data_IF_833024737799
#
_entry.id   IF_833024737799
#
_cell.length_a   1.000
_cell.length_b   1.000
_cell.length_c   1.000
_cell.angle_alpha   90.00
_cell.angle_beta   90.00
_cell.angle_gamma   90.00
#
_symmetry.space_group_name_H-M   'P 1'
#
loop_
_entity.id
_entity.type
_entity.pdbx_description
1 polymer ?
#
# COMPACT_ATOMS: atom_id res chain seq x y z
N UNK A 1 -10.63 4.96 -20.73
CA UNK A 1 -9.70 5.57 -21.43
C UNK A 1 -8.19 5.14 -20.46
N UNK A 2 -7.30 5.24 -21.30
CA UNK A 2 -5.86 5.10 -20.51
C UNK A 2 -5.54 5.86 -19.69
N UNK A 3 -5.23 5.32 -18.89
CA UNK A 3 -4.46 6.93 -17.80
C UNK A 3 -3.00 7.33 -18.21
N UNK A 4 -2.39 8.66 -18.32
CA UNK A 4 -1.28 9.42 -18.20
C UNK A 4 -0.04 8.43 -18.25
N UNK A 5 -0.04 7.98 -16.71
CA UNK A 5 0.78 6.86 -16.76
C UNK A 5 0.86 5.60 -17.58
N UNK A 6 0.09 4.63 -18.21
CA UNK A 6 0.26 4.24 -18.52
C UNK A 6 0.58 4.46 -20.24
N UNK A 7 0.00 5.55 -20.76
CA UNK A 7 0.64 5.82 -22.02
C UNK A 7 2.06 6.23 -22.06
N UNK A 8 2.65 6.51 -20.87
CA UNK A 8 4.00 7.28 -20.73
C UNK A 8 5.29 5.92 -20.24
N UNK A 9 4.72 4.87 -19.69
CA UNK A 9 5.24 3.98 -19.83
C UNK A 9 5.43 3.13 -20.82
N UNK A 10 4.50 3.71 -22.26
CA UNK A 10 4.37 2.39 -23.42
C UNK A 10 4.15 1.54 -23.55
N UNK A 11 3.43 1.34 -22.25
CA UNK A 11 2.83 -0.01 -21.95
C UNK A 11 1.39 0.00 -22.00
N UNK A 12 0.55 -1.40 -23.34
CA UNK A 12 -0.61 -1.89 -23.22
C UNK A 12 -1.61 -1.55 -21.77
N UNK A 13 -1.28 -1.36 -20.33
CA UNK A 13 -1.31 -1.58 -19.45
C UNK A 13 -3.07 -0.61 -18.93
N UNK A 14 -3.98 -0.88 -20.28
CA UNK A 14 -5.35 -0.28 -20.23
C UNK A 14 -5.83 -1.48 -18.99
N UNK A 15 -6.00 -2.52 -18.46
CA UNK A 15 -6.49 -3.03 -17.48
C UNK A 15 -5.32 -3.54 -16.41
N UNK A 16 -6.20 -3.84 -14.92
CA UNK A 16 -5.70 -4.42 -13.89
C UNK A 16 -4.46 -5.14 -14.32
N UNK A 17 -3.25 -5.03 -13.89
CA UNK A 17 -2.05 -6.19 -14.00
C UNK A 17 -1.28 -6.74 -12.76
N UNK A 18 -0.66 -7.69 -12.51
CA UNK A 18 0.03 -8.00 -11.47
C UNK A 18 0.84 -6.74 -11.30
N UNK A 19 1.08 -6.79 -9.75
CA UNK A 19 2.36 -5.80 -8.87
C UNK A 19 3.54 -5.70 -9.64
N UNK A 20 3.79 -7.05 -9.83
CA UNK A 20 5.41 -7.86 -10.42
C UNK A 20 5.33 -7.22 -12.08
N UNK A 21 4.49 -7.40 -12.79
CA UNK A 21 4.65 -6.81 -14.04
C UNK A 21 4.94 -5.26 -13.92
N UNK A 22 3.60 -4.60 -13.20
CA UNK A 22 3.82 -3.12 -12.80
C UNK A 22 5.01 -2.88 -12.89
N UNK A 23 6.00 -3.68 -11.74
CA UNK A 23 6.95 -3.15 -10.96
C UNK A 23 8.24 -2.92 -12.08
N UNK A 24 8.02 -4.49 -12.66
CA UNK A 24 8.83 -4.24 -13.84
C UNK A 24 9.02 -3.40 -15.31
N UNK A 25 7.73 -3.14 -15.81
CA UNK A 25 7.46 -1.89 -16.81
C UNK A 25 8.35 -0.73 -15.64
N UNK A 26 8.04 -0.71 -15.27
CA UNK A 26 8.30 0.92 -14.22
C UNK A 26 9.98 0.60 -14.10
N UNK A 27 10.61 -0.42 -13.70
CA UNK A 27 11.83 -0.15 -13.95
C UNK A 27 12.82 -0.14 -15.12
N UNK A 28 11.83 -0.59 -16.12
CA UNK A 28 12.33 -0.24 -17.49
C UNK A 28 12.05 0.92 -18.12
N UNK A 29 11.41 1.55 -17.83
CA UNK A 29 11.74 2.88 -18.08
C UNK A 29 12.17 3.90 -18.09
N UNK A 30 12.41 5.09 -18.92
CA UNK A 30 13.80 5.71 -18.70
C UNK A 30 13.04 6.80 -16.77
N UNK A 31 14.78 7.36 -16.65
CA UNK A 31 15.05 7.39 -14.73
C UNK A 31 13.80 8.68 -15.09
N UNK A 32 13.97 9.94 -15.96
CA UNK A 32 12.89 10.75 -15.53
C UNK A 32 11.52 10.73 -15.47
N UNK A 33 10.63 9.00 -15.76
CA UNK A 33 9.99 8.47 -15.86
C UNK A 33 9.90 7.70 -14.35
N UNK A 34 10.60 7.44 -13.77
CA UNK A 34 10.98 6.49 -12.80
C UNK A 34 11.36 7.17 -11.51
N UNK A 35 12.28 8.27 -11.96
CA UNK A 35 12.40 9.58 -10.69
C UNK A 35 10.52 10.57 -10.39
N UNK A 36 9.70 9.94 -10.81
CA UNK A 36 8.22 11.05 -11.18
C UNK A 36 8.12 10.60 -9.42
N UNK A 37 7.62 11.80 -9.01
CA UNK A 37 7.12 11.51 -7.15
C UNK A 37 6.07 11.07 -6.67
N UNK A 38 5.95 10.37 -5.70
CA UNK A 38 4.84 10.43 -5.27
C UNK A 38 4.36 10.89 -3.89
N UNK A 39 3.14 11.63 -4.58
CA UNK A 39 2.73 12.90 -3.61
C UNK A 39 2.02 12.53 -2.56
N UNK A 40 1.21 11.49 -2.47
CA UNK A 40 0.48 10.82 -1.38
C UNK A 40 0.22 9.30 -1.38
N UNK A 41 -0.02 8.69 -0.49
CA UNK A 41 -0.33 7.22 -0.20
C UNK A 41 -1.72 7.33 0.57
N UNK A 42 -2.64 6.63 0.55
CA UNK A 42 -3.53 6.64 1.19
C UNK A 42 -4.39 5.24 1.20
N UNK A 43 -4.93 4.62 2.16
CA UNK A 43 -5.78 3.19 2.45
C UNK A 43 -6.92 3.50 2.54
N UNK A 44 -7.83 2.64 1.85
CA UNK A 44 -9.50 2.69 1.78
C UNK A 44 -10.12 1.13 1.96
N UNK A 45 -10.85 1.33 2.89
CA UNK A 45 -12.42 -0.07 3.06
C UNK A 45 -13.15 0.38 2.25
N UNK A 46 -13.22 -0.92 1.58
CA UNK A 46 -14.77 -0.88 0.87
C UNK A 46 -15.92 -0.70 1.63
N UNK A 47 -16.78 -0.07 1.41
CA UNK A 47 -18.12 0.18 2.20
C UNK A 47 -19.36 -0.47 1.17
N UNK A 48 -19.12 -1.30 0.44
CA UNK A 48 -20.01 -1.64 -0.39
C UNK A 48 -20.74 -3.02 0.86
N UNK A 49 -21.80 -3.50 0.67
CA UNK A 49 -22.52 -4.80 1.71
C UNK A 49 -22.25 -5.56 0.94
N UNK A 50 -22.51 -5.58 -0.33
CA UNK A 50 -22.71 -6.47 -1.54
C UNK A 50 -21.19 -7.53 -1.53
N UNK A 51 -19.90 -6.57 -1.26
CA UNK A 51 -19.13 -7.30 -1.52
C UNK A 51 -18.66 -8.38 -0.48
N UNK A 52 -18.29 -9.62 -1.84
CA UNK A 52 -18.20 -11.05 -1.31
C UNK A 52 -18.05 -11.28 0.06
N UNK A 53 -16.48 -10.38 0.93
CA UNK A 53 -16.25 -10.61 1.77
C UNK A 53 -16.78 -10.24 3.02
N UNK A 54 -17.45 -9.00 2.57
CA UNK A 54 -18.46 -8.60 3.78
C UNK A 54 -19.35 -9.43 3.83
N UNK A 55 -20.30 -10.00 3.13
CA UNK A 55 -20.95 -10.92 3.29
C UNK A 55 -20.32 -12.04 4.10
N UNK A 56 -19.11 -12.19 3.55
CA UNK A 56 -19.21 -13.71 3.91
C UNK A 56 -18.86 -13.94 5.20
N UNK A 57 -18.31 -12.37 6.03
CA UNK A 57 -17.65 -11.88 7.24
C UNK A 57 -18.91 -11.55 8.21
N UNK A 58 -19.76 -11.31 7.70
CA UNK A 58 -20.91 -10.45 7.91
C UNK A 58 -20.46 -9.27 8.63
N UNK A 59 -20.07 -8.36 7.66
CA UNK A 59 -19.16 -7.03 8.06
C UNK A 59 -18.17 -7.63 8.98
N UNK A 60 -17.75 -7.99 9.32
CA UNK A 60 -16.28 -7.97 10.28
C UNK A 60 -15.03 -8.33 9.91
N UNK A 61 -15.22 -8.63 8.37
CA UNK A 61 -14.04 -8.59 7.68
C UNK A 61 -14.15 -7.15 6.76
N UNK A 62 -13.36 -6.83 6.06
CA UNK A 62 -13.69 -5.80 4.94
C UNK A 62 -12.51 -5.60 4.13
N UNK A 63 -12.84 -5.84 2.90
CA UNK A 63 -11.70 -5.38 2.08
C UNK A 63 -11.03 -4.06 1.89
N UNK A 64 -9.52 -4.06 1.64
CA UNK A 64 -8.75 -2.77 1.89
C UNK A 64 -7.89 -2.80 0.23
N UNK A 65 -7.63 -1.58 -0.01
CA UNK A 65 -6.77 -1.40 -0.87
C UNK A 65 -5.89 -0.09 -0.91
N UNK A 66 -4.88 0.40 -1.64
CA UNK A 66 -3.80 1.58 -1.66
C UNK A 66 -4.21 2.26 -2.48
N UNK A 67 -4.63 3.08 -2.34
CA UNK A 67 -4.51 4.54 -3.85
C UNK A 67 -2.84 5.61 -3.52
N UNK A 68 -2.01 5.28 -4.58
CA UNK A 68 -0.55 5.88 -4.73
C UNK A 68 -1.09 7.37 -5.85
N UNK A 69 -0.71 8.37 -5.21
CA UNK A 69 -1.05 9.91 -6.03
C UNK A 69 0.61 9.73 -6.75
N UNK A 70 0.81 9.93 -8.07
CA UNK A 70 2.19 10.28 -8.71
C UNK A 70 1.80 11.78 -9.39
N UNK A 71 3.04 12.18 -9.36
CA UNK A 71 2.99 13.21 -10.23
C UNK A 71 3.97 13.00 -11.26
N UNK A 72 3.60 13.02 -12.36
CA UNK A 72 4.22 13.16 -13.85
C UNK A 72 4.35 14.73 -14.50
N UNK A 73 5.95 14.49 -14.99
CA UNK A 73 5.93 15.35 -15.72
C UNK A 73 5.32 15.79 -17.15
N UNK A 74 4.51 17.04 -17.31
CA UNK A 74 3.84 16.71 -18.28
C UNK A 74 4.08 17.45 -19.50
N UNK A 75 5.71 17.41 -19.68
CA UNK A 75 6.56 18.06 -20.77
C UNK A 75 6.75 19.36 -20.85
N UNK A 76 6.16 20.68 -20.32
CA UNK A 76 6.44 21.74 -19.67
C UNK A 76 7.24 21.73 -18.38
N UNK A 77 8.45 22.53 -18.37
CA UNK A 77 8.91 22.45 -17.05
C UNK A 77 7.83 23.28 -16.08
N UNK A 78 8.00 22.65 -14.46
CA UNK A 78 7.30 22.74 -13.77
C UNK A 78 5.27 22.73 -14.08
N UNK A 79 5.10 22.06 -14.76
CA UNK A 79 3.70 21.52 -15.14
C UNK A 79 3.97 20.47 -14.72
N UNK A 80 2.66 19.59 -14.21
CA UNK A 80 2.66 17.96 -13.58
C UNK A 80 1.12 17.89 -13.46
N UNK A 81 0.75 16.30 -14.39
CA UNK A 81 -0.30 15.89 -14.46
C UNK A 81 -0.30 14.65 -12.97
N UNK A 82 -1.54 14.39 -12.52
CA UNK A 82 -1.68 13.62 -11.61
C UNK A 82 -2.01 12.24 -12.07
N UNK A 83 -1.90 11.20 -11.73
CA UNK A 83 -2.04 9.96 -12.02
C UNK A 83 -1.79 9.06 -10.63
N UNK A 84 -2.69 8.14 -10.79
CA UNK A 84 -3.42 7.24 -9.81
C UNK A 84 -2.87 5.92 -9.82
N UNK A 85 -2.66 4.66 -9.04
CA UNK A 85 -2.53 3.95 -8.79
C UNK A 85 -3.33 3.10 -7.78
N UNK A 86 -3.89 2.24 -8.23
CA UNK A 86 -5.15 1.22 -7.07
C UNK A 86 -3.74 0.19 -6.76
N UNK A 87 -3.71 0.07 -6.11
CA UNK A 87 -2.77 -1.24 -5.43
C UNK A 87 -3.90 -2.44 -4.45
N UNK A 88 -4.68 -3.61 -5.37
CA UNK A 88 -5.69 -4.24 -4.72
C UNK A 88 -5.12 -5.73 -4.40
N UNK A 89 -5.59 -6.87 -3.46
CA UNK A 89 -5.27 -7.69 -3.16
C UNK A 89 -7.00 -8.98 -3.49
N UNK A 90 -6.46 -9.45 -4.80
CA UNK A 90 -8.02 -10.46 -5.18
C UNK A 90 -7.48 -11.62 -4.13
N UNK A 91 -8.15 -12.55 -3.78
CA UNK A 91 -7.94 -13.70 -3.69
C UNK A 91 -8.49 -14.96 -4.33
N UNK A 92 -8.54 -14.30 -5.50
CA UNK A 92 -8.99 -15.20 -6.86
C UNK A 92 -7.97 -15.29 -7.75
N UNK A 93 -7.70 -16.62 -8.43
CA UNK A 93 -8.16 -17.64 -8.24
C UNK A 93 -7.66 -17.99 -6.48
N UNK A 94 -8.47 -19.05 -5.80
CA UNK A 94 -7.76 -19.46 -4.73
C UNK A 94 -7.20 -21.24 -4.75
N UNK A 95 -6.10 -20.91 -4.30
CA UNK A 95 -5.17 -20.54 -2.90
C UNK A 95 -4.54 -19.57 -3.46
N UNK A 96 -4.28 -19.52 -4.10
CA UNK A 96 -3.19 -18.18 -4.51
C UNK A 96 -3.28 -17.34 -5.12
N UNK A 97 -4.28 -15.71 -4.27
CA UNK A 97 -4.65 -14.32 -4.49
C UNK A 97 -3.45 -13.64 -5.21
N UNK A 98 -4.23 -12.53 -5.85
CA UNK A 98 -3.27 -11.70 -7.30
C UNK A 98 -2.88 -10.38 -6.05
N UNK A 99 -1.94 -10.03 -6.59
CA UNK A 99 -1.67 -8.50 -6.64
C UNK A 99 -2.03 -7.68 -7.53
N UNK A 100 -2.39 -7.02 -7.54
CA UNK A 100 -2.96 -6.05 -8.87
C UNK A 100 -2.94 -4.65 -8.58
N UNK A 101 -2.39 -4.57 -9.49
CA UNK A 101 -2.00 -2.22 -10.01
C UNK A 101 -2.90 -1.83 -11.12
N UNK A 102 -3.89 -1.04 -10.60
CA UNK A 102 -4.71 -0.61 -11.63
C UNK A 102 -4.90 0.98 -11.72
N UNK A 103 -4.54 1.45 -13.33
CA UNK A 103 -3.79 3.02 -13.18
C UNK A 103 -5.13 3.57 -13.71
N UNK A 104 -5.23 4.93 -13.11
CA UNK A 104 -6.49 5.68 -13.65
C UNK A 104 -5.89 7.37 -13.54
N UNK A 105 -6.31 7.96 -14.33
CA UNK A 105 -6.04 9.77 -14.18
C UNK A 105 -7.51 10.12 -13.09
N UNK A 106 -8.44 9.58 -12.83
CA UNK A 106 -9.47 9.46 -12.62
C UNK A 106 -10.05 9.22 -10.33
N UNK A 107 -9.12 9.60 -9.87
CA UNK A 107 -9.28 9.27 -8.29
C UNK A 107 -10.32 8.73 -7.99
N UNK A 108 -11.16 9.25 -7.81
CA UNK A 108 -12.52 9.00 -7.88
C UNK A 108 -12.91 7.85 -8.33
N UNK A 109 -12.97 7.29 -9.48
CA UNK A 109 -13.01 6.59 -10.37
C UNK A 109 -12.24 4.96 -9.64
N UNK A 110 -11.28 5.07 -9.26
CA UNK A 110 -10.88 3.85 -8.54
C UNK A 110 -11.37 3.86 -7.03
N UNK A 111 -12.11 4.53 -6.41
CA UNK A 111 -12.46 4.60 -4.90
C UNK A 111 -13.66 3.55 -4.87
N UNK A 112 -14.77 3.84 -5.90
CA UNK A 112 -15.82 2.72 -5.66
C UNK A 112 -16.18 3.51 -4.29
N UNK A 113 -17.66 2.82 -4.00
CA UNK A 113 -18.25 3.17 -2.52
C UNK A 113 -17.26 2.23 -1.79
N UNK A 114 -16.24 3.27 -1.23
CA UNK A 114 -14.83 3.18 0.19
C UNK A 114 -14.97 4.08 1.01
N UNK A 115 -14.47 4.44 2.70
CA UNK A 115 -14.06 4.89 3.63
C UNK A 115 -12.48 5.12 3.36
N UNK A 116 -11.63 5.84 3.46
CA UNK A 116 -10.37 6.27 3.57
C UNK A 116 -9.99 6.18 5.26
N UNK A 117 -9.46 5.25 5.69
CA UNK A 117 -8.55 4.99 6.65
C UNK A 117 -7.50 5.73 6.82
N UNK A 118 -6.52 6.31 6.11
CA UNK A 118 -5.29 6.84 6.50
C UNK A 118 -4.53 7.09 5.12
N UNK A 119 -3.96 8.26 5.08
CA UNK A 119 -2.93 9.06 4.71
C UNK A 119 -1.65 9.36 4.71
N UNK A 120 -0.89 9.61 4.15
CA UNK A 120 0.22 10.00 3.88
C UNK A 120 0.19 11.43 2.80
N UNK A 121 1.04 12.14 2.99
CA UNK A 121 1.17 12.91 1.77
C UNK A 121 2.46 14.31 2.11
N UNK A 122 3.05 14.30 0.75
CA UNK A 122 4.05 15.33 0.71
C UNK A 122 3.76 16.92 0.67
N UNK A 123 2.37 17.07 1.12
CA UNK A 123 2.22 18.61 1.02
C UNK A 123 3.05 19.69 1.26
N UNK A 124 3.24 20.50 0.33
CA UNK A 124 4.53 21.45 0.81
C UNK A 124 5.79 21.26 0.86
N UNK A 125 5.99 19.85 0.66
CA UNK A 125 7.09 19.58 0.71
C UNK A 125 7.91 18.77 -0.15
N UNK A 126 9.61 19.21 0.05
CA UNK A 126 10.76 19.09 -1.41
C UNK A 126 10.32 17.61 -1.55
N UNK A 127 10.25 18.06 -3.09
CA UNK A 127 9.84 16.09 -3.58
C UNK A 127 10.95 15.40 -3.23
N UNK A 128 12.34 15.99 -3.48
CA UNK A 128 13.65 14.71 -3.26
C UNK A 128 13.58 13.84 -2.34
N UNK A 129 12.81 14.40 -0.95
CA UNK A 129 12.75 13.77 0.06
C UNK A 129 11.76 12.76 0.09
N UNK A 130 10.75 12.82 -0.69
CA UNK A 130 9.96 11.70 -0.64
C UNK A 130 10.25 10.24 -1.29
N UNK A 131 9.19 9.42 -1.54
CA UNK A 131 9.39 7.93 -2.72
C UNK A 131 9.55 9.03 -4.09
N UNK A 132 9.63 7.65 -4.68
CA UNK A 132 9.89 7.70 -6.32
C UNK A 132 8.75 7.10 -6.71
N UNK A 133 8.36 6.53 -7.88
CA UNK A 133 7.81 6.17 -8.81
C UNK A 133 8.57 4.43 -8.81
N UNK A 134 9.84 4.00 -8.71
CA UNK A 134 10.76 3.17 -8.79
C UNK A 134 10.54 3.23 -7.18
N UNK A 135 11.17 3.44 -6.48
CA UNK A 135 10.87 3.21 -4.66
C UNK A 135 9.33 2.21 -4.86
N UNK A 136 8.61 2.80 -5.22
CA UNK A 136 7.18 2.42 -4.99
C UNK A 136 7.20 0.86 -5.60
N UNK A 137 7.77 0.67 -7.02
CA UNK A 137 7.65 -0.52 -7.42
C UNK A 137 8.73 -1.61 -7.07
N UNK A 138 10.03 -0.85 -6.35
CA UNK A 138 10.71 -1.80 -5.46
C UNK A 138 10.06 -2.70 -4.15
N UNK A 139 8.90 -1.09 -3.81
CA UNK A 139 8.01 -2.03 -2.76
C UNK A 139 7.52 -2.72 -2.68
N UNK A 140 6.69 -2.78 -4.00
CA UNK A 140 5.43 -3.80 -4.46
C UNK A 140 6.18 -5.12 -4.34
N UNK A 141 7.47 -5.26 -5.09
CA UNK A 141 8.14 -6.33 -5.29
C UNK A 141 8.82 -7.11 -4.35
N UNK A 142 9.27 -6.38 -2.47
CA UNK A 142 8.98 -6.95 -2.22
C UNK A 142 8.27 -7.34 -0.97
N UNK A 143 7.39 -6.60 -1.11
CA UNK A 143 5.77 -7.41 -0.73
C UNK A 143 5.79 -8.49 -1.21
N UNK A 144 5.67 -8.64 -2.52
CA UNK A 144 5.17 -9.21 -3.31
C UNK A 144 6.51 -11.26 -2.79
N UNK A 145 7.59 -10.89 -3.09
CA UNK A 145 8.69 -11.88 -2.99
C UNK A 145 8.13 -12.74 -1.14
N UNK A 146 8.30 -11.26 -0.28
CA UNK A 146 7.45 -11.76 0.95
C UNK A 146 6.17 -12.85 1.41
N UNK A 147 5.58 -12.52 0.28
CA UNK A 147 4.03 -13.50 0.04
C UNK A 147 4.35 -14.77 -1.14
N UNK A 148 5.26 -15.26 -1.54
CA UNK A 148 5.48 -15.79 -2.32
C UNK A 148 4.93 -17.38 -1.84
N UNK A 149 4.17 -18.21 -2.37
CA UNK A 149 3.53 -19.34 -1.68
C UNK A 149 1.81 -18.71 -1.41
N UNK A 150 1.15 -17.31 -1.36
CA UNK A 150 -0.08 -17.16 -1.45
C UNK A 150 -0.33 -15.74 -0.77
N UNK A 151 -1.14 -15.26 -1.23
CA UNK A 151 -2.22 -14.37 -1.01
C UNK A 151 -2.93 -15.75 -0.13
N UNK A 152 -3.59 -15.86 1.17
CA UNK A 152 -4.69 -16.04 1.80
C UNK A 152 -5.31 -15.38 2.72
N UNK A 153 -6.75 -15.54 2.54
CA UNK A 153 -7.71 -14.70 2.89
C UNK A 153 -7.58 -14.63 5.00
N UNK A 154 -7.05 -15.99 5.29
CA UNK A 154 -6.70 -15.74 6.89
C UNK A 154 -5.48 -15.16 7.79
N UNK A 155 -4.37 -15.53 6.59
CA UNK A 155 -3.45 -15.19 6.45
C UNK A 155 -2.16 -13.87 6.16
N UNK A 156 -2.42 -13.91 4.71
CA UNK A 156 -1.98 -12.95 3.73
C UNK A 156 -3.12 -12.02 3.45
N UNK A 157 -3.89 -11.48 3.58
CA UNK A 157 -5.08 -10.99 3.12
C UNK A 157 -4.84 -9.80 2.72
N UNK A 158 -5.92 -9.19 2.64
CA UNK A 158 -5.87 -7.54 1.49
C UNK A 158 -5.64 -6.36 2.78
N UNK A 159 -5.91 -6.89 3.70
CA UNK A 159 -5.89 -5.83 4.99
C UNK A 159 -4.47 -6.16 5.54
N UNK A 160 -3.95 -6.74 5.81
CA UNK A 160 -2.33 -7.07 5.99
C UNK A 160 -1.44 -6.57 5.06
N UNK A 161 -1.71 -6.68 3.46
CA UNK A 161 -0.69 -6.74 2.83
C UNK A 161 -0.91 -4.76 2.36
N UNK A 162 -2.04 -3.97 2.23
CA UNK A 162 -2.29 -2.90 2.57
C UNK A 162 -1.76 -2.07 3.39
N UNK A 163 -1.96 -2.48 4.48
CA UNK A 163 -1.16 -2.04 5.78
C UNK A 163 0.15 -2.08 5.79
N UNK A 164 1.02 -2.95 5.31
CA UNK A 164 2.46 -3.30 5.58
C UNK A 164 3.05 -2.02 4.14
N UNK A 165 2.31 -2.23 3.09
CA UNK A 165 2.52 -1.15 1.94
C UNK A 165 2.74 0.16 2.73
N UNK A 166 1.39 0.60 3.51
CA UNK A 166 1.28 2.17 3.90
C UNK A 166 1.93 2.43 4.92
N UNK A 167 2.31 1.53 5.92
CA UNK A 167 2.94 1.79 7.07
C UNK A 167 4.58 1.67 6.81
N UNK A 168 4.98 0.69 6.29
CA UNK A 168 6.73 0.94 5.30
C UNK A 168 6.71 1.96 4.84
N UNK A 169 5.89 2.57 4.08
CA UNK A 169 6.03 3.60 3.16
C UNK A 169 6.13 5.17 4.27
N UNK A 170 5.34 4.98 5.80
CA UNK A 170 5.07 6.02 6.50
C UNK A 170 6.68 5.95 7.14
N UNK A 171 7.09 4.47 7.98
CA UNK A 171 8.31 4.55 8.53
C UNK A 171 9.63 4.92 7.51
N UNK A 172 9.51 4.34 6.68
CA UNK A 172 10.94 5.06 5.72
C UNK A 172 10.55 6.42 5.10
N UNK A 173 10.07 7.37 5.13
CA UNK A 173 9.89 8.56 4.72
C UNK A 173 9.14 9.64 5.32
N UNK A 174 9.58 8.84 7.15
CA UNK A 174 8.76 9.40 7.76
C UNK A 174 9.06 11.10 8.06
N UNK A 175 10.07 11.51 7.96
CA UNK A 175 10.68 13.26 8.06
C UNK A 175 9.69 13.74 7.07
N UNK A 176 9.68 13.27 5.79
CA UNK A 176 8.93 13.71 4.72
C UNK A 176 7.24 13.94 4.88
N UNK A 177 6.36 13.30 5.41
CA UNK A 177 5.24 12.70 5.26
C UNK A 177 5.13 13.53 6.82
N UNK A 178 5.70 13.50 7.80
CA UNK A 178 5.80 14.39 9.08
C UNK A 178 5.55 15.71 8.92
N UNK A 179 6.80 16.31 8.36
CA UNK A 179 6.25 17.82 7.65
C UNK A 179 5.78 18.31 6.63
N UNK A 180 5.02 17.23 6.08
CA UNK A 180 3.74 17.16 4.70
C UNK A 180 2.46 17.11 5.69
N UNK A 181 1.98 16.00 5.15
CA UNK A 181 0.55 15.64 5.95
C UNK A 181 0.58 14.20 6.70
N UNK A 182 0.20 13.36 7.32
CA UNK A 182 -0.31 12.31 8.51
C UNK A 182 -0.95 12.39 8.88
N UNK A 183 -2.49 11.52 8.71
CA UNK A 183 -3.54 11.42 8.87
C UNK A 183 -4.02 10.32 9.23
N UNK A 184 -4.85 9.77 10.08
CA UNK A 184 -5.24 10.00 11.63
C UNK A 184 -4.19 10.05 12.03
N UNK A 185 -4.30 10.81 13.18
CA UNK A 185 -3.50 10.38 15.03
C UNK A 185 -2.60 9.29 14.92
N UNK A 186 -3.56 8.39 14.87
CA UNK A 186 -2.83 6.88 14.93
C UNK A 186 -1.93 6.44 13.93
N UNK A 187 -2.35 7.15 12.77
CA UNK A 187 -1.17 6.84 12.06
C UNK A 187 0.54 7.70 12.00
N UNK A 188 -0.15 8.61 12.64
CA UNK A 188 1.12 10.01 12.94
C UNK A 188 1.72 9.43 14.03
N UNK A 189 1.26 8.79 14.98
CA UNK A 189 2.03 8.64 15.91
C UNK A 189 2.71 7.28 15.93
N UNK A 190 2.22 6.25 14.94
CA UNK A 190 3.30 5.46 14.47
C UNK A 190 4.34 5.76 13.79
N UNK A 191 3.96 6.72 12.50
CA UNK A 191 5.27 7.49 11.62
C UNK A 191 6.19 7.96 12.49
N UNK A 192 5.78 8.71 13.66
CA UNK A 192 6.55 9.06 14.76
C UNK A 192 7.82 7.72 15.30
N UNK A 193 7.02 6.57 15.57
CA UNK A 193 7.95 5.88 16.17
C UNK A 193 7.44 5.76 18.06
N UNK A 194 6.00 6.11 17.82
CA UNK A 194 5.34 6.35 19.39
C UNK A 194 4.06 5.09 19.34
N UNK A 195 4.19 4.40 18.30
CA UNK A 195 3.33 3.25 18.28
C UNK A 195 4.14 2.12 17.74
N UNK A 196 3.51 0.67 18.02
CA UNK A 196 3.59 -0.59 17.22
C UNK A 196 2.50 -0.92 15.97
N UNK A 197 2.40 -1.40 14.98
CA UNK A 197 1.33 -2.05 14.14
C UNK A 197 -0.02 -2.32 14.48
N UNK A 198 -0.06 -2.95 14.99
CA UNK A 198 -1.24 -3.71 15.70
C UNK A 198 -2.66 -2.07 16.20
N UNK A 199 -1.15 -1.59 17.49
CA UNK A 199 -1.82 -0.73 17.49
C UNK A 199 -2.46 0.33 16.97
N UNK A 200 -1.76 0.54 15.76
CA UNK A 200 -1.87 1.87 14.80
C UNK A 200 -3.22 1.23 13.89
N UNK A 201 -3.33 0.30 13.21
CA UNK A 201 -4.29 -0.41 12.96
C UNK A 201 -5.49 -0.72 13.17
N UNK A 202 -5.28 -1.21 14.56
CA UNK A 202 -6.47 -1.17 15.30
C UNK A 202 -7.19 0.23 15.35
N UNK A 203 -6.68 0.86 16.02
CA UNK A 203 -7.37 2.55 15.93
C UNK A 203 -7.61 3.53 14.23
N UNK A 204 -6.84 2.52 13.46
CA UNK A 204 -7.49 3.22 11.90
C UNK A 204 -8.32 2.47 11.53
N UNK A 205 -8.68 1.15 11.73
CA UNK A 205 -10.02 0.45 11.83
C UNK A 205 -11.10 0.58 12.44
N UNK A 206 -10.93 0.77 14.13
CA UNK A 206 -12.39 1.10 14.56
C UNK A 206 -12.03 2.19 15.59
N UNK A 207 -12.95 3.05 16.07
CA UNK A 207 -13.15 4.30 16.56
C UNK A 207 -13.80 3.60 18.29
N UNK A 208 -14.20 2.83 18.72
CA UNK A 208 -14.70 2.43 19.88
C UNK A 208 -13.20 1.98 20.33
N UNK A 209 -12.89 2.09 21.71
CA UNK A 209 -12.03 1.93 22.62
C UNK A 209 -11.86 -0.06 22.88
N UNK A 210 -13.36 -0.23 23.21
CA UNK A 210 -13.63 -1.60 23.57
C UNK A 210 -12.86 -2.85 22.53
N UNK A 211 -13.73 -2.06 20.88
CA UNK A 211 -13.38 -3.34 19.78
C UNK A 211 -11.88 -2.59 19.63
N UNK A 212 -11.35 -1.75 19.44
CA UNK A 212 -9.68 -1.36 19.67
C UNK A 212 -8.91 -2.11 20.28
N UNK A 213 -9.32 -2.62 21.42
CA UNK A 213 -8.61 -3.81 22.51
C UNK A 213 -8.99 -4.89 21.73
N UNK A 214 -10.10 -5.06 21.96
CA UNK A 214 -10.63 -6.54 21.45
C UNK A 214 -9.90 -7.13 19.97
N UNK A 215 -10.17 -6.34 18.94
CA UNK A 215 -9.50 -6.66 17.79
C UNK A 215 -7.80 -6.57 17.86
N UNK A 216 -7.27 -5.42 18.66
CA UNK A 216 -6.06 -5.85 19.03
C UNK A 216 -5.04 -6.84 19.66
N UNK A 217 -5.97 -7.55 20.53
CA UNK A 217 -5.88 -8.94 21.10
C UNK A 217 -5.74 -9.71 19.82
N UNK A 218 -6.84 -9.89 19.23
CA UNK A 218 -7.04 -10.80 18.56
C UNK A 218 -6.42 -11.02 17.38
N UNK A 219 -5.82 -9.51 16.82
CA UNK A 219 -4.94 -9.83 16.04
C UNK A 219 -3.49 -10.52 16.26
N UNK A 220 -3.11 -9.62 17.63
CA UNK A 220 -2.10 -10.62 17.89
C UNK A 220 -2.08 -11.91 18.27
N UNK A 221 -3.15 -12.76 19.10
CA UNK A 221 -3.38 -14.09 19.11
C UNK A 221 -3.35 -14.73 17.60
N UNK A 222 -3.91 -14.60 16.72
CA UNK A 222 -3.87 -15.33 15.66
C UNK A 222 -2.79 -15.00 14.97
N UNK A 223 -2.02 -13.86 15.01
CA UNK A 223 -0.46 -13.75 14.38
C UNK A 223 0.61 -14.44 14.98
N UNK A 224 0.38 -14.40 16.87
CA UNK A 224 1.43 -15.48 17.18
C UNK A 224 1.26 -16.46 16.82
N UNK A 225 -0.09 -17.47 16.86
CA UNK A 225 -0.21 -18.80 16.46
C UNK A 225 0.21 -19.23 15.10
N UNK A 226 -0.22 -18.48 14.10
CA UNK A 226 0.09 -18.65 12.27
C UNK A 226 1.99 -18.76 12.29
N UNK A 227 2.28 -17.73 13.07
CA UNK A 227 3.89 -17.35 13.12
C UNK A 227 4.47 -19.05 14.05
N UNK A 228 4.35 -19.27 14.79
CA UNK A 228 4.29 -20.57 15.82
C UNK A 228 4.18 -21.62 14.59
N UNK A 229 2.98 -22.16 14.46
CA UNK A 229 2.76 -23.20 13.17
C UNK A 229 3.78 -23.23 11.90
N UNK A 230 4.11 -21.79 11.37
CA UNK A 230 4.86 -22.21 10.18
C UNK A 230 6.66 -21.49 10.46
N UNK A 231 6.81 -21.53 11.85
CA UNK A 231 8.20 -21.19 11.99
C UNK A 231 9.42 -21.88 11.56
N UNK A 232 8.89 -23.22 10.72
CA UNK A 232 9.69 -23.98 10.07
C UNK A 232 9.29 -24.27 8.66
N UNK A 233 8.40 -23.13 8.33
CA UNK A 233 7.92 -23.50 6.90
C UNK A 233 9.15 -22.44 5.96
N UNK A 234 9.48 -22.60 4.38
CA UNK A 234 10.41 -21.72 4.04
C UNK A 234 8.99 -20.29 3.60
N UNK A 235 8.48 -20.38 3.49
CA UNK A 235 6.95 -19.34 3.83
C UNK A 235 6.22 -18.69 5.24
N UNK A 236 7.65 -18.70 6.10
CA UNK A 236 6.64 -18.18 7.21
C UNK A 236 6.29 -17.07 7.35
N UNK A 237 5.21 -17.10 8.53
CA UNK A 237 4.63 -15.85 8.72
C UNK A 237 5.39 -15.27 9.94
N UNK A 238 5.55 -13.74 9.81
CA UNK A 238 6.03 -13.10 11.01
C UNK A 238 5.16 -12.26 11.28
N UNK A 239 5.25 -11.73 12.87
CA UNK A 239 4.62 -11.04 13.80
C UNK A 239 4.69 -9.79 12.78
N UNK A 240 3.31 -8.82 12.58
CA UNK A 240 2.93 -7.61 11.48
C UNK A 240 4.19 -6.25 11.88
N UNK A 241 4.80 -5.92 12.90
CA UNK A 241 5.57 -5.17 12.66
C UNK A 241 7.46 -5.74 12.85
N UNK A 242 7.67 -7.10 12.69
CA UNK A 242 8.21 -7.98 11.92
C UNK A 242 8.51 -8.39 10.64
N UNK A 243 7.33 -8.32 9.77
CA UNK A 243 6.92 -7.74 8.63
C UNK A 243 7.38 -6.74 8.26
N UNK A 244 7.06 -5.16 8.61
CA UNK A 244 7.25 -4.32 8.19
C UNK A 244 8.77 -4.00 8.19
N UNK A 245 9.42 -4.39 9.70
CA UNK A 245 10.64 -4.16 9.52
C UNK A 245 11.70 -5.19 8.65
N UNK A 246 11.46 -6.16 7.99
CA UNK A 246 11.85 -6.85 7.14
C UNK A 246 11.26 -6.52 5.96
N UNK A 247 10.32 -6.11 5.14
CA UNK A 247 10.29 -5.09 4.31
C UNK A 247 11.13 -3.47 4.14
N UNK A 248 11.29 -3.04 5.01
CA UNK A 248 12.47 -1.67 5.82
C UNK A 248 13.76 -2.25 4.97
N UNK A 249 14.30 -3.40 5.74
CA UNK A 249 15.20 -4.19 5.39
C UNK A 249 15.47 -4.01 4.10
N UNK A 250 15.09 -4.90 3.14
CA UNK A 250 14.80 -5.18 1.95
C UNK A 250 14.26 -4.43 0.94
N UNK A 251 13.84 -3.17 1.42
CA UNK A 251 13.61 -1.91 0.83
C UNK A 251 14.77 -1.25 0.52
N UNK A 252 15.11 -1.28 -0.76
CA UNK A 252 16.69 -0.16 -1.30
C UNK A 252 15.76 0.31 -1.90
N UNK A 253 16.11 1.90 -1.38
CA UNK A 253 15.38 2.68 -2.45
C UNK A 253 16.33 2.57 -4.10
N UNK A 254 15.58 3.19 -4.71
CA UNK A 254 16.21 2.55 -6.05
C UNK A 254 16.25 4.48 -6.53
N UNK A 255 16.24 4.80 -8.03
CA UNK A 255 15.96 6.09 -8.54
C UNK A 255 15.29 7.15 -7.42
N UNK A 256 16.16 8.20 -7.21
CA UNK A 256 15.54 9.52 -6.44
C UNK A 256 14.72 10.51 -7.02
N UNK A 257 13.21 10.48 -6.16
CA UNK A 257 12.39 11.23 -6.61
C UNK A 257 12.99 12.87 -6.98
N UNK A 258 12.57 13.35 -7.75
CA UNK A 258 13.14 14.88 -8.47
C UNK A 258 11.97 15.45 -9.15
N UNK A 259 11.85 17.10 -9.22
CA UNK A 259 11.41 17.57 -9.91
C UNK A 259 12.63 17.65 -11.47
N UNK A 260 11.41 17.46 -12.39
CA UNK A 260 12.15 17.28 -13.55
C UNK A 260 11.48 18.51 -14.45
#
# INVERSE_FOLDING_TARGET
NMSTLARKLQTGLNEPCLTTVFAKVVHSAPDYIRASPVHAMESFQVTDTNDPLYQHTSGKIVHQFIIITVHLPNGQPGQWTWTYIRVDFDNNPQPHGRQIAALSDDHDGLLGPSRRLGRVAGLGQPVENGPSLDDIATLLEVVHRRTLGGYDGLSRNCLWLTENLLLSTARKYSQHWLAGFCEPEPLRRYTEGGSDVVTCVSQLAFHDPIQQAVAGFGIRAVRGIQAFFTQAAPNRIELHDDDVRLILEQWTPGVKARSI
#
